data_IF_549114212238
#
_entry.id   IF_549114212238
#
_cell.length_a   1.000
_cell.length_b   1.000
_cell.length_c   1.000
_cell.angle_alpha   90.00
_cell.angle_beta   90.00
_cell.angle_gamma   90.00
#
_symmetry.space_group_name_H-M   'P 1'
#
loop_
_entity.id
_entity.type
_entity.pdbx_description
1 polymer ?
#
# COMPACT_ATOMS: atom_id res chain seq x y z
N UNK A 1 -49.00 30.09 -68.89
CA UNK A 1 -49.11 28.65 -68.41
C UNK A 1 -48.73 29.52 -66.84
N UNK A 2 -49.66 30.01 -65.61
CA UNK A 2 -50.23 30.24 -64.75
C UNK A 2 -49.38 30.22 -63.68
N UNK A 3 -48.68 31.28 -63.12
CA UNK A 3 -47.64 31.98 -62.00
C UNK A 3 -48.77 31.21 -60.41
N UNK A 4 -49.83 31.12 -60.96
CA UNK A 4 -50.81 30.88 -59.74
C UNK A 4 -50.79 29.70 -59.37
N UNK A 5 -50.86 28.28 -60.81
CA UNK A 5 -50.58 27.24 -60.13
C UNK A 5 -49.18 26.62 -59.52
N UNK A 6 -47.99 27.39 -60.08
CA UNK A 6 -46.66 27.69 -59.61
C UNK A 6 -46.92 27.85 -57.71
N UNK A 7 -47.53 28.31 -57.22
CA UNK A 7 -47.78 29.12 -55.88
C UNK A 7 -48.53 27.70 -55.18
N UNK A 8 -49.30 27.32 -55.66
CA UNK A 8 -50.14 26.09 -55.17
C UNK A 8 -49.75 25.46 -55.03
N UNK A 9 -48.99 24.96 -55.91
CA UNK A 9 -47.71 23.69 -55.99
C UNK A 9 -46.94 23.74 -54.70
N UNK A 10 -46.22 25.21 -54.90
CA UNK A 10 -45.08 25.13 -53.64
C UNK A 10 -45.78 25.36 -52.14
N UNK A 11 -47.20 25.76 -51.91
CA UNK A 11 -48.02 25.88 -50.71
C UNK A 11 -48.23 24.46 -50.54
N UNK A 12 -48.66 23.55 -51.46
CA UNK A 12 -49.04 22.11 -51.18
C UNK A 12 -47.72 21.74 -50.37
N UNK A 13 -46.91 21.38 -50.67
CA UNK A 13 -45.44 20.90 -50.51
C UNK A 13 -44.90 21.83 -49.27
N UNK A 14 -45.45 22.93 -48.81
CA UNK A 14 -44.99 23.92 -47.73
C UNK A 14 -45.90 22.91 -46.58
N UNK A 15 -47.19 22.80 -46.62
CA UNK A 15 -48.16 22.16 -45.79
C UNK A 15 -47.97 20.88 -45.46
N UNK A 16 -47.47 20.33 -46.58
CA UNK A 16 -47.14 18.52 -46.43
C UNK A 16 -45.72 18.95 -45.72
N UNK A 17 -45.01 19.00 -45.86
CA UNK A 17 -43.61 19.31 -45.26
C UNK A 17 -44.06 19.58 -43.80
N UNK A 18 -44.81 20.59 -43.13
CA UNK A 18 -45.23 21.48 -42.18
C UNK A 18 -46.13 19.99 -41.45
N UNK A 19 -46.79 19.42 -42.01
CA UNK A 19 -47.48 18.16 -41.62
C UNK A 19 -46.68 16.75 -41.07
N UNK A 20 -45.85 16.98 -41.95
CA UNK A 20 -44.57 15.58 -41.91
C UNK A 20 -43.90 15.84 -40.71
N UNK A 21 -43.11 17.19 -40.54
CA UNK A 21 -42.36 17.59 -39.35
C UNK A 21 -43.05 17.55 -37.73
N UNK A 22 -44.45 18.50 -37.65
CA UNK A 22 -45.02 18.33 -36.59
C UNK A 22 -46.01 17.00 -36.17
N UNK A 23 -46.11 15.61 -37.42
CA UNK A 23 -45.84 14.03 -37.11
C UNK A 23 -44.75 13.68 -36.18
N UNK A 24 -43.68 14.12 -37.14
CA UNK A 24 -42.52 13.36 -36.57
C UNK A 24 -42.09 13.89 -35.39
N UNK A 25 -42.25 15.23 -34.78
CA UNK A 25 -41.71 15.63 -33.86
C UNK A 25 -42.87 14.42 -32.49
N UNK A 26 -44.19 14.35 -32.84
CA UNK A 26 -45.23 13.59 -32.43
C UNK A 26 -45.03 12.46 -32.02
N UNK A 27 -44.24 11.74 -32.99
CA UNK A 27 -43.72 10.75 -32.85
C UNK A 27 -42.30 10.36 -32.65
N UNK A 28 -41.52 10.97 -32.18
CA UNK A 28 -40.16 11.26 -31.72
C UNK A 28 -40.31 11.13 -30.00
N UNK A 29 -39.99 9.92 -29.62
CA UNK A 29 -39.94 9.09 -28.36
C UNK A 29 -38.39 9.20 -28.27
N UNK A 30 -37.80 10.56 -27.64
CA UNK A 30 -36.08 10.35 -27.12
C UNK A 30 -35.87 9.26 -26.33
N UNK A 31 -34.86 8.94 -26.80
CA UNK A 31 -34.29 7.39 -26.10
C UNK A 31 -33.95 8.29 -24.70
N UNK A 32 -34.91 8.66 -23.66
CA UNK A 32 -34.60 8.98 -22.28
C UNK A 32 -33.72 7.51 -21.82
N UNK A 33 -32.28 8.11 -21.35
CA UNK A 33 -31.85 6.88 -20.47
C UNK A 33 -32.83 7.10 -19.18
N UNK A 34 -33.27 5.82 -18.49
CA UNK A 34 -33.93 6.08 -17.27
C UNK A 34 -33.59 6.47 -16.46
N UNK A 35 -33.94 7.05 -16.16
CA UNK A 35 -33.57 8.07 -14.62
C UNK A 35 -33.77 6.66 -13.53
N UNK A 36 -32.41 5.67 -13.56
CA UNK A 36 -32.37 4.83 -12.45
C UNK A 36 -32.07 5.59 -11.50
N UNK A 37 -33.08 5.80 -10.21
CA UNK A 37 -32.34 6.39 -8.89
C UNK A 37 -32.14 5.31 -7.96
N UNK A 38 -30.98 4.53 -9.12
CA UNK A 38 -30.45 3.45 -7.95
C UNK A 38 -29.07 4.38 -7.45
N UNK A 39 -28.98 5.18 -6.44
CA UNK A 39 -27.50 5.32 -5.53
C UNK A 39 -26.83 4.01 -5.92
N UNK A 40 -26.39 2.80 -6.79
CA UNK A 40 -25.77 2.17 -7.10
C UNK A 40 -24.15 2.86 -7.60
N UNK A 41 -23.43 3.62 -6.72
CA UNK A 41 -22.12 3.87 -7.70
C UNK A 41 -21.53 2.24 -8.40
N UNK A 42 -21.51 3.26 -9.60
CA UNK A 42 -20.94 2.66 -10.86
C UNK A 42 -19.56 1.42 -10.41
N UNK A 43 -20.05 0.29 -9.63
CA UNK A 43 -18.88 -0.63 -9.85
C UNK A 43 -18.17 -1.32 -10.32
N UNK A 44 -17.14 -0.63 -10.99
CA UNK A 44 -15.85 -1.06 -12.38
C UNK A 44 -15.58 -2.84 -11.92
N UNK A 45 -15.48 -3.93 -12.50
CA UNK A 45 -15.38 -4.89 -12.01
C UNK A 45 -13.62 -4.93 -11.90
N UNK A 46 -13.18 -4.81 -11.21
CA UNK A 46 -11.88 -4.62 -11.07
C UNK A 46 -11.28 -6.34 -9.91
N UNK A 47 -10.04 -6.71 -9.57
CA UNK A 47 -9.14 -7.58 -9.01
C UNK A 47 -10.08 -6.91 -7.76
N UNK A 48 -10.23 -7.97 -6.68
CA UNK A 48 -11.17 -7.48 -5.56
C UNK A 48 -9.52 -8.23 -4.43
N UNK A 49 -9.02 -7.28 -4.19
CA UNK A 49 -8.29 -8.22 -3.16
C UNK A 49 -8.64 -8.51 -1.20
N UNK A 50 -8.25 -9.28 -0.65
CA UNK A 50 -8.59 -9.87 0.61
C UNK A 50 -7.84 -9.45 1.77
N UNK A 51 -7.80 -9.01 2.15
CA UNK A 51 -7.17 -8.20 3.59
C UNK A 51 -6.24 -9.35 4.04
N UNK A 52 -5.96 -10.14 3.83
CA UNK A 52 -4.50 -10.99 3.75
C UNK A 52 -3.64 -10.44 2.18
N UNK A 53 -4.13 -9.98 1.13
CA UNK A 53 -3.09 -9.83 0.24
C UNK A 53 -2.78 -8.31 0.31
N UNK A 54 -3.34 -7.42 1.22
CA UNK A 54 -2.95 -6.27 1.30
C UNK A 54 -2.38 -6.43 2.88
N UNK A 55 -2.69 -6.89 3.55
CA UNK A 55 -2.07 -6.44 5.06
C UNK A 55 -1.16 -7.85 5.47
N UNK A 56 0.25 -7.88 5.02
CA UNK A 56 1.23 -8.69 5.08
C UNK A 56 2.42 -8.52 5.81
N UNK A 57 3.10 -10.10 6.24
CA UNK A 57 4.12 -9.28 6.85
C UNK A 57 5.30 -8.69 5.91
N UNK A 58 6.30 -8.37 6.44
CA UNK A 58 7.22 -7.18 5.60
C UNK A 58 8.92 -8.38 5.58
N UNK A 59 9.17 -9.20 7.15
CA UNK A 59 9.95 -9.70 7.58
C UNK A 59 9.39 -10.55 8.67
N UNK A 60 10.46 -11.57 8.68
CA UNK A 60 10.60 -12.70 9.80
C UNK A 60 12.11 -12.37 10.34
N UNK A 61 12.14 -12.04 11.74
CA UNK A 61 13.63 -12.08 12.24
C UNK A 61 13.53 -13.08 13.49
N UNK A 62 14.84 -13.64 13.73
CA UNK A 62 15.30 -15.23 14.35
C UNK A 62 16.11 -14.87 15.26
N UNK A 63 15.94 -15.06 16.32
CA UNK A 63 16.99 -14.71 17.65
C UNK A 63 17.15 -16.24 17.93
N UNK A 64 18.81 -16.60 17.55
CA UNK A 64 19.05 -17.75 17.62
C UNK A 64 20.82 -17.70 17.58
N UNK A 65 20.91 -18.56 18.99
CA UNK A 65 22.68 -18.58 19.73
C UNK A 65 23.41 -17.54 19.69
N UNK A 66 22.47 -16.44 20.13
CA UNK A 66 22.81 -15.15 20.41
C UNK A 66 23.31 -14.05 19.34
N UNK A 67 23.18 -14.68 17.89
CA UNK A 67 22.28 -14.15 16.78
C UNK A 67 21.45 -14.21 16.07
N UNK A 68 20.99 -12.94 15.03
CA UNK A 68 19.70 -12.36 14.57
C UNK A 68 20.13 -12.87 13.09
N UNK A 69 18.82 -13.53 12.60
CA UNK A 69 18.66 -13.61 10.82
C UNK A 69 17.44 -13.29 10.55
N UNK A 70 17.53 -12.69 9.51
CA UNK A 70 15.79 -12.17 8.97
C UNK A 70 15.92 -12.31 7.42
N UNK A 71 14.29 -12.32 7.20
CA UNK A 71 14.26 -12.81 5.53
C UNK A 71 12.97 -12.25 5.59
N UNK A 72 13.17 -11.38 4.34
CA UNK A 72 12.15 -10.70 3.58
C UNK A 72 11.50 -11.19 1.85
N UNK A 73 12.39 -12.50 1.95
CA UNK A 73 11.78 -12.85 0.87
C UNK A 73 10.46 -13.56 0.63
N UNK A 74 9.69 -12.74 -0.17
CA UNK A 74 7.80 -13.32 -0.54
C UNK A 74 7.51 -14.99 -0.51
N UNK A 75 8.55 -15.37 -0.96
CA UNK A 75 8.38 -16.96 -0.92
C UNK A 75 8.01 -17.89 0.52
N UNK A 76 8.94 -17.24 1.65
CA UNK A 76 9.14 -17.69 2.62
C UNK A 76 7.77 -16.66 3.43
N UNK A 77 7.86 -15.26 3.54
CA UNK A 77 6.74 -14.36 3.93
C UNK A 77 5.37 -15.57 3.10
N UNK A 78 4.64 -15.47 2.12
CA UNK A 78 3.75 -16.60 1.53
C UNK A 78 3.75 -18.20 2.58
N UNK A 79 4.75 -18.84 2.52
CA UNK A 79 5.31 -19.71 3.29
C UNK A 79 4.72 -19.94 4.76
N UNK A 80 4.83 -18.78 5.30
CA UNK A 80 4.60 -18.78 6.36
C UNK A 80 3.08 -17.95 7.10
N UNK A 81 2.59 -17.34 5.90
CA UNK A 81 1.15 -17.02 6.05
C UNK A 81 0.62 -18.37 5.89
N UNK A 82 1.32 -19.00 4.98
CA UNK A 82 0.15 -20.60 5.05
C UNK A 82 -0.33 -21.41 6.12
N UNK A 83 0.91 -21.24 6.83
CA UNK A 83 1.31 -22.05 8.20
C UNK A 83 0.10 -21.19 9.29
N UNK A 84 0.46 -20.11 9.27
CA UNK A 84 -1.06 -19.06 10.05
C UNK A 84 -2.46 -19.59 9.63
N UNK A 85 -2.25 -19.71 8.89
CA UNK A 85 -3.61 -19.84 8.20
C UNK A 85 -4.58 -21.50 8.44
N UNK A 86 -3.69 -22.12 9.13
CA UNK A 86 -4.29 -23.22 9.37
C UNK A 86 -4.09 -23.31 11.08
N UNK A 87 -3.93 -22.27 11.60
CA UNK A 87 -3.55 -21.81 13.30
C UNK A 87 -5.16 -21.41 13.12
N UNK A 88 -5.30 -21.52 14.86
CA UNK A 88 -6.49 -20.73 15.58
C UNK A 88 -6.42 -20.08 16.69
N UNK A 89 -6.00 -18.95 16.91
CA UNK A 89 -6.00 -18.01 18.28
C UNK A 89 -7.49 -18.31 18.91
N UNK A 90 -6.91 -18.31 20.66
CA UNK A 90 -7.43 -18.34 21.64
C UNK A 90 -7.09 -17.27 22.82
N UNK A 91 -8.48 -16.55 23.61
CA UNK A 91 -7.88 -16.40 24.71
C UNK A 91 -6.93 -15.03 25.17
N UNK A 92 -7.33 -14.34 23.74
CA UNK A 92 -6.60 -13.51 23.31
C UNK A 92 -6.76 -12.38 24.60
N UNK A 93 -5.26 -11.70 25.56
CA UNK A 93 -5.76 -11.14 26.43
C UNK A 93 -4.69 -10.09 26.87
N UNK A 94 -4.52 -8.49 27.47
CA UNK A 94 -3.53 -7.78 27.31
C UNK A 94 -2.43 -8.17 28.49
N UNK A 95 -0.97 -8.42 28.56
CA UNK A 95 -0.15 -8.74 29.21
C UNK A 95 0.52 -7.49 29.84
N UNK A 96 -0.01 -7.10 31.24
CA UNK A 96 0.88 -5.99 31.70
C UNK A 96 2.54 -5.97 31.60
N UNK A 97 2.97 -4.92 30.85
CA UNK A 97 4.68 -5.08 31.44
C UNK A 97 5.43 -4.95 32.45
N UNK A 98 4.50 -4.29 33.67
CA UNK A 98 4.93 -4.33 35.13
C UNK A 98 4.80 -5.38 35.84
N UNK A 99 3.80 -6.55 35.33
CA UNK A 99 3.52 -7.42 35.96
C UNK A 99 4.91 -8.81 34.86
N UNK A 100 5.53 -8.22 33.93
CA UNK A 100 6.10 -9.04 33.73
C UNK A 100 7.89 -8.83 34.05
N UNK A 101 7.86 -7.74 34.65
CA UNK A 101 9.55 -7.42 35.83
C UNK A 101 10.37 -7.06 34.29
N UNK A 102 10.24 -6.92 33.44
CA UNK A 102 11.69 -7.12 32.40
C UNK A 102 11.21 -5.97 31.25
N UNK A 103 12.07 -5.83 30.97
CA UNK A 103 12.49 -4.26 30.25
C UNK A 103 11.65 -4.97 28.28
N UNK A 104 11.25 -3.94 27.83
CA UNK A 104 10.00 -3.83 26.78
C UNK A 104 10.31 -4.74 25.58
N UNK A 105 11.69 -4.17 25.23
CA UNK A 105 13.09 -4.45 24.09
C UNK A 105 13.75 -5.40 24.21
N UNK A 106 13.80 -5.94 26.02
CA UNK A 106 14.55 -7.57 26.36
C UNK A 106 13.06 -8.62 25.83
N UNK A 107 11.81 -8.14 26.21
CA UNK A 107 10.25 -9.08 25.96
C UNK A 107 10.77 -9.53 24.45
N UNK A 108 10.63 -8.21 23.75
CA UNK A 108 10.35 -8.48 22.06
C UNK A 108 11.59 -9.21 21.22
N UNK A 109 13.00 -9.04 21.92
CA UNK A 109 13.95 -10.07 21.23
C UNK A 109 14.82 -10.27 21.81
N UNK A 110 14.16 -11.17 22.69
CA UNK A 110 14.00 -12.38 23.53
C UNK A 110 15.03 -13.81 22.47
N UNK A 111 16.39 -13.92 23.26
CA UNK A 111 16.74 -15.02 22.65
C UNK A 111 16.01 -16.75 22.50
N UNK A 112 15.98 -16.98 21.24
CA UNK A 112 14.99 -18.21 21.12
C UNK A 112 13.52 -18.63 20.40
N UNK A 113 13.70 -16.72 19.93
CA UNK A 113 12.30 -16.06 19.43
C UNK A 113 12.15 -16.08 17.97
N UNK A 114 10.90 -15.77 17.36
CA UNK A 114 11.06 -15.48 16.00
C UNK A 114 9.87 -14.29 16.19
N UNK A 115 10.54 -13.45 15.66
CA UNK A 115 9.57 -12.00 15.18
C UNK A 115 8.79 -11.72 14.21
N UNK A 116 7.50 -11.72 13.34
CA UNK A 116 7.10 -11.95 12.31
C UNK A 116 6.60 -10.02 12.48
N UNK A 117 6.71 -8.88 11.51
CA UNK A 117 6.95 -7.92 11.40
C UNK A 117 6.28 -7.42 10.26
N UNK A 118 5.37 -6.65 10.65
CA UNK A 118 4.29 -5.35 9.81
C UNK A 118 4.97 -4.50 9.51
N UNK A 119 4.11 -3.73 8.28
CA UNK A 119 4.88 -2.52 7.76
C UNK A 119 4.84 -1.47 9.30
N UNK A 120 3.48 -1.70 9.50
CA UNK A 120 2.66 -0.16 10.77
C UNK A 120 1.55 -0.94 11.70
N UNK A 121 0.78 -0.58 12.65
CA UNK A 121 -0.14 -0.88 13.29
C UNK A 121 -1.18 -1.82 12.51
N UNK A 122 -1.52 -3.22 12.57
CA UNK A 122 -2.52 -3.54 12.39
C UNK A 122 -3.94 -3.82 13.35
N UNK A 123 -5.17 -3.18 12.90
CA UNK A 123 -6.04 -3.33 14.23
C UNK A 123 -6.52 -4.36 13.81
N UNK A 124 -6.34 -5.45 15.23
CA UNK A 124 -6.99 -6.73 15.38
C UNK A 124 -8.10 -7.13 14.96
N UNK A 125 -9.06 -6.51 15.18
CA UNK A 125 -10.43 -6.28 14.92
C UNK A 125 -10.35 -7.03 13.60
N UNK A 126 -9.85 -6.12 12.18
CA UNK A 126 -9.98 -6.16 10.70
C UNK A 126 -9.08 -7.46 10.26
N UNK A 127 -7.96 -8.06 10.70
CA UNK A 127 -6.65 -8.96 10.67
C UNK A 127 -7.66 -10.06 11.73
N UNK A 128 -8.60 -10.27 12.48
CA UNK A 128 -9.12 -11.21 13.08
C UNK A 128 -9.46 -12.50 12.56
N UNK A 129 -9.88 -12.03 11.02
CA UNK A 129 -10.65 -13.18 10.36
C UNK A 129 -9.21 -13.94 9.97
N UNK A 130 -8.25 -13.14 9.19
CA UNK A 130 -6.91 -13.66 8.42
C UNK A 130 -6.03 -14.90 9.51
N UNK A 131 -6.46 -14.06 10.44
CA UNK A 131 -5.85 -14.89 11.91
C UNK A 131 -6.57 -16.33 12.79
N UNK A 132 -7.94 -16.53 11.82
CA UNK A 132 -8.75 -17.24 12.65
C UNK A 132 -9.15 -17.29 14.42
N UNK A 133 -9.10 -16.31 14.76
CA UNK A 133 -9.35 -15.89 15.59
C UNK A 133 -10.96 -16.10 16.23
N UNK A 134 -10.96 -17.24 17.16
CA UNK A 134 -12.05 -17.55 17.41
C UNK A 134 -13.32 -17.20 18.90
N UNK A 135 -12.25 -16.20 19.64
CA UNK A 135 -12.69 -15.64 20.50
C UNK A 135 -14.23 -14.46 20.01
N UNK A 136 -15.21 -14.58 21.03
CA UNK A 136 -16.29 -13.73 20.55
C UNK A 136 -16.36 -11.94 20.42
N UNK A 137 -15.42 -11.35 21.52
CA UNK A 137 -15.69 -10.21 22.29
C UNK A 137 -13.90 -10.46 22.19
N UNK A 138 -13.28 -9.34 21.84
CA UNK A 138 -11.90 -8.95 21.42
C UNK A 138 -11.43 -7.88 22.16
N UNK A 139 -10.50 -7.44 22.84
CA UNK A 139 -9.53 -6.36 22.89
C UNK A 139 -9.58 -5.43 21.79
N UNK A 140 -9.83 -4.38 21.71
CA UNK A 140 -9.32 -3.18 20.77
C UNK A 140 -8.10 -3.01 21.19
N UNK A 141 -7.44 -3.57 20.35
CA UNK A 141 -5.93 -2.95 19.94
C UNK A 141 -5.31 -3.26 18.79
N UNK A 142 -4.18 -2.58 18.14
CA UNK A 142 -3.43 -2.95 17.05
C UNK A 142 -2.02 -3.64 17.51
N UNK A 143 -1.45 -4.05 16.20
CA UNK A 143 -0.19 -5.27 16.45
C UNK A 143 0.85 -4.83 15.82
N UNK A 144 1.78 -4.31 15.25
CA UNK A 144 2.81 -4.55 14.48
C UNK A 144 3.76 -5.84 14.43
N UNK A 145 3.96 -6.04 15.32
CA UNK A 145 3.99 -7.98 15.38
C UNK A 145 4.05 -9.23 16.02
N UNK A 146 4.26 -10.16 15.82
CA UNK A 146 4.00 -11.61 16.08
C UNK A 146 5.03 -11.88 16.41
N UNK A 147 4.70 -12.87 17.66
CA UNK A 147 6.26 -12.91 18.72
C UNK A 147 6.16 -14.80 18.83
N UNK A 148 6.48 -15.22 18.41
CA UNK A 148 6.74 -17.09 19.24
C UNK A 148 7.96 -17.16 20.08
N UNK A 149 7.85 -17.83 20.88
CA UNK A 149 8.93 -18.35 21.81
C UNK A 149 8.95 -19.92 22.00
N UNK A 150 10.22 -20.20 22.00
CA UNK A 150 10.48 -21.27 21.99
C UNK A 150 10.84 -21.62 23.36
N UNK A 151 10.73 -21.11 23.94
CA UNK A 151 11.16 -21.60 25.72
C UNK A 151 9.23 -21.55 26.00
N UNK A 152 8.48 -20.69 25.59
CA UNK A 152 6.99 -21.08 25.93
C UNK A 152 6.35 -22.01 25.48
N UNK A 153 6.43 -22.77 24.52
CA UNK A 153 6.29 -24.00 23.92
C UNK A 153 6.13 -25.14 24.84
N UNK A 154 5.00 -25.31 25.45
CA UNK A 154 4.72 -26.51 26.28
C UNK A 154 3.19 -26.67 26.70
N UNK A 155 2.92 -28.21 26.99
CA UNK A 155 1.75 -28.63 26.86
C UNK A 155 1.03 -28.49 26.00
N UNK A 156 -0.36 -28.49 26.01
CA UNK A 156 -1.44 -28.65 24.48
C UNK A 156 -1.30 -27.32 23.82
N UNK A 157 -1.42 -26.40 23.99
CA UNK A 157 -1.94 -24.76 24.05
C UNK A 157 -0.37 -24.15 24.22
N UNK A 158 0.02 -23.33 23.71
CA UNK A 158 1.16 -22.50 24.26
C UNK A 158 0.97 -20.98 23.94
N UNK A 159 1.67 -19.96 23.83
CA UNK A 159 1.74 -18.62 24.26
C UNK A 159 2.16 -18.03 22.48
N UNK A 160 1.58 -17.18 22.37
CA UNK A 160 1.70 -16.38 20.92
C UNK A 160 1.23 -15.09 21.27
N UNK A 161 2.60 -13.92 20.83
CA UNK A 161 2.42 -12.40 21.55
C UNK A 161 1.84 -12.09 20.11
N UNK A 162 0.93 -10.69 20.43
CA UNK A 162 0.71 -9.96 19.72
C UNK A 162 1.56 -8.61 19.95
N UNK A 163 2.60 -7.68 19.28
CA UNK A 163 2.93 -6.42 19.80
C UNK A 163 2.97 -5.10 19.06
N UNK A 164 2.78 -4.47 19.98
CA UNK A 164 2.32 -3.16 19.55
C UNK A 164 3.73 -2.27 20.40
N UNK A 165 4.92 -2.43 19.25
CA UNK A 165 6.39 -1.77 19.33
C UNK A 165 6.26 -0.59 20.21
N UNK A 166 5.41 0.78 19.46
CA UNK A 166 5.83 1.84 19.48
C UNK A 166 4.68 2.16 20.74
N UNK A 167 3.79 1.80 20.79
CA UNK A 167 2.77 1.66 22.13
C UNK A 167 3.49 1.03 23.59
N UNK A 168 4.47 -0.02 23.03
CA UNK A 168 5.03 -0.68 24.49
C UNK A 168 3.74 -1.90 25.45
N UNK A 169 2.72 -2.18 24.13
CA UNK A 169 1.28 -3.68 24.80
C UNK A 169 1.57 -4.72 23.98
N UNK A 170 1.20 -5.54 24.70
CA UNK A 170 1.46 -6.70 24.49
C UNK A 170 0.04 -7.83 24.71
N UNK A 171 -0.18 -8.15 23.82
CA UNK A 171 -1.63 -9.23 24.21
C UNK A 171 -0.88 -10.58 23.77
N UNK A 172 -1.69 -11.59 24.39
CA UNK A 172 -1.38 -13.09 24.66
C UNK A 172 -2.66 -13.66 23.89
N UNK A 173 -2.04 -14.32 23.18
CA UNK A 173 -3.11 -15.74 22.74
C UNK A 173 -2.51 -17.31 23.08
N UNK A 174 -3.70 -18.25 22.80
CA UNK A 174 -3.20 -19.51 22.76
C UNK A 174 -3.18 -20.43 21.72
N UNK A 175 -1.99 -20.99 21.49
CA UNK A 175 -2.07 -21.87 19.94
C UNK A 175 -2.22 -23.19 19.78
N UNK A 176 -2.66 -24.05 19.09
CA UNK A 176 -2.07 -25.31 19.22
C UNK A 176 -0.45 -25.48 19.33
N UNK A 177 0.26 -26.01 20.51
CA UNK A 177 1.94 -26.54 20.62
C UNK A 177 2.09 -27.15 19.71
N UNK A 178 1.29 -28.23 19.05
CA UNK A 178 1.94 -28.80 17.84
C UNK A 178 2.01 -27.88 16.17
N UNK A 179 1.64 -26.80 15.86
CA UNK A 179 1.28 -26.45 15.15
C UNK A 179 2.70 -25.29 15.20
N UNK A 180 2.83 -24.93 16.65
CA UNK A 180 4.01 -23.98 16.97
C UNK A 180 5.30 -24.90 16.73
N UNK A 181 5.47 -26.19 17.01
CA UNK A 181 6.59 -26.77 16.81
C UNK A 181 6.83 -27.36 15.58
N UNK A 182 5.60 -27.43 14.85
CA UNK A 182 6.16 -27.28 13.45
C UNK A 182 6.82 -26.06 13.08
N UNK A 183 5.68 -25.43 13.42
CA UNK A 183 7.03 -23.86 12.84
C UNK A 183 8.24 -23.72 13.22
N UNK A 184 8.15 -23.95 14.17
CA UNK A 184 10.03 -23.61 14.78
C UNK A 184 10.92 -24.69 14.12
N UNK A 185 10.39 -25.95 13.40
CA UNK A 185 11.13 -26.97 12.75
C UNK A 185 11.33 -26.43 11.95
N UNK A 186 10.56 -25.67 10.97
CA UNK A 186 10.45 -25.66 9.71
C UNK A 186 10.77 -23.80 9.54
N UNK A 187 10.86 -22.86 10.32
CA UNK A 187 11.57 -21.68 10.62
C UNK A 187 12.92 -21.44 11.41
N UNK A 188 12.58 -21.69 12.03
CA UNK A 188 13.59 -21.33 13.25
C UNK A 188 14.63 -22.22 13.71
N UNK A 189 14.76 -23.43 13.60
CA UNK A 189 15.76 -24.48 13.75
C UNK A 189 16.84 -24.30 13.30
N UNK A 190 16.82 -23.88 11.38
CA UNK A 190 17.87 -23.80 10.93
C UNK A 190 18.09 -22.59 10.11
N UNK A 191 17.50 -21.61 10.87
CA UNK A 191 17.79 -20.10 10.39
C UNK A 191 18.82 -19.87 10.55
N UNK A 192 19.77 -19.87 10.95
CA UNK A 192 21.16 -19.47 10.67
C UNK A 192 22.06 -20.04 9.79
N UNK A 193 21.45 -20.98 9.08
CA UNK A 193 21.98 -21.58 7.89
C UNK A 193 21.16 -21.19 6.03
N UNK A 194 20.04 -20.60 6.68
CA UNK A 194 18.64 -20.01 5.46
C UNK A 194 18.98 -18.34 5.24
N UNK A 195 19.02 -17.72 6.41
CA UNK A 195 18.86 -16.40 6.06
C UNK A 195 20.27 -15.77 6.92
N UNK A 196 19.75 -14.54 5.73
CA UNK A 196 21.44 -13.39 6.15
C UNK A 196 21.16 -13.26 7.47
N UNK A 197 22.42 -13.02 8.05
CA UNK A 197 22.44 -12.40 9.59
C UNK A 197 22.52 -10.76 10.10
N UNK A 198 21.69 -10.58 10.78
CA UNK A 198 21.42 -9.09 10.88
C UNK A 198 22.42 -8.81 12.22
N UNK A 199 22.97 -7.19 12.12
CA UNK A 199 23.56 -6.74 13.11
C UNK A 199 22.17 -6.00 14.06
N UNK A 200 22.42 -6.22 15.12
CA UNK A 200 21.14 -5.11 16.37
C UNK A 200 21.96 -4.21 16.50
N UNK A 201 20.99 -2.73 16.90
CA UNK A 201 21.95 -1.21 16.78
C UNK A 201 20.59 -0.99 17.88
N UNK A 202 20.80 -0.84 19.19
CA UNK A 202 19.96 -0.63 20.27
C UNK A 202 20.21 1.16 20.12
N UNK A 203 19.01 2.01 20.06
CA UNK A 203 18.77 3.40 20.17
C UNK A 203 18.16 3.72 20.94
N UNK A 204 18.32 4.98 21.66
CA UNK A 204 17.27 5.55 22.77
C UNK A 204 16.98 4.56 23.97
N UNK A 205 17.83 3.58 24.36
CA UNK A 205 17.49 2.46 24.87
C UNK A 205 16.29 2.06 25.20
N UNK A 206 15.19 2.48 23.94
CA UNK A 206 14.37 1.59 23.83
C UNK A 206 13.35 0.42 22.76
N UNK A 207 14.61 1.24 21.17
CA UNK A 207 13.92 0.66 20.37
C UNK A 207 15.61 0.03 19.67
N UNK A 208 14.89 -1.61 19.38
CA UNK A 208 16.15 -2.14 18.19
C UNK A 208 16.23 -1.82 17.20
N UNK A 209 17.21 -1.30 16.49
CA UNK A 209 17.27 -1.56 15.03
C UNK A 209 18.03 -2.80 14.21
N UNK A 210 17.53 -3.67 13.46
CA UNK A 210 18.21 -4.79 12.65
C UNK A 210 18.38 -4.25 11.49
N UNK A 211 19.60 -4.63 10.98
CA UNK A 211 20.67 -4.49 9.74
C UNK A 211 21.30 -5.69 8.98
N UNK A 212 21.25 -5.94 8.28
CA UNK A 212 21.89 -7.10 6.93
C UNK A 212 23.67 -6.92 7.71
N UNK A 213 24.12 -7.73 8.44
CA UNK A 213 25.51 -7.35 8.90
C UNK A 213 26.82 -7.15 7.31
N UNK A 214 26.12 -7.61 6.68
CA UNK A 214 26.57 -8.04 5.31
C UNK A 214 26.53 -7.32 3.86
N UNK A 215 27.27 -6.78 3.14
CA UNK A 215 26.67 -6.35 1.83
C UNK A 215 25.76 -7.72 0.99
N UNK A 216 24.74 -6.40 0.43
CA UNK A 216 23.68 -7.36 -0.12
C UNK A 216 23.62 -7.28 -1.40
N UNK A 217 23.07 -7.90 -2.28
CA UNK A 217 22.80 -8.03 -3.91
C UNK A 217 21.50 -8.38 -3.94
N UNK A 218 21.22 -6.84 -4.56
CA UNK A 218 19.57 -7.02 -5.05
C UNK A 218 19.78 -6.68 -6.85
N UNK A 219 19.10 -7.22 -7.36
CA UNK A 219 18.41 -6.99 -8.95
C UNK A 219 17.84 -5.74 -9.35
N UNK A 220 18.22 -4.95 -9.86
CA UNK A 220 17.74 -3.43 -10.39
C UNK A 220 16.50 -4.52 -11.86
N UNK A 221 15.38 -3.82 -11.87
CA UNK A 221 14.65 -4.18 -12.59
C UNK A 221 14.36 -2.65 -13.37
N UNK A 222 13.86 -3.14 -15.07
CA UNK A 222 13.30 -2.02 -15.84
C UNK A 222 12.28 -2.28 -16.19
N UNK A 223 10.94 -1.78 -16.36
CA UNK A 223 9.58 -2.39 -16.35
C UNK A 223 8.80 -1.25 -17.93
N UNK A 224 8.23 -2.06 -18.42
CA UNK A 224 7.13 -1.20 -18.68
C UNK A 224 6.32 -0.95 -18.63
N UNK A 225 5.59 0.34 -18.17
CA UNK A 225 4.47 0.19 -17.73
C UNK A 225 2.83 0.54 -18.83
N UNK A 226 1.85 -0.14 -18.10
CA UNK A 226 0.33 0.10 -18.99
C UNK A 226 0.11 0.78 -18.01
N UNK A 227 -1.37 2.02 -19.08
CA UNK A 227 -1.86 2.98 -17.97
C UNK A 227 -3.24 2.76 -17.70
N UNK A 228 -3.57 3.31 -17.10
CA UNK A 228 -5.00 2.21 -16.87
C UNK A 228 -6.05 3.76 -17.59
N UNK A 229 -7.44 3.01 -17.72
CA UNK A 229 -8.25 3.80 -18.40
C UNK A 229 -9.32 5.00 -17.61
N UNK A 230 -8.86 6.06 -18.03
CA UNK A 230 -8.66 7.07 -17.18
C UNK A 230 -10.61 7.38 -17.10
N UNK A 231 -11.07 6.86 -18.01
CA UNK A 231 -12.65 6.83 -18.30
C UNK A 231 -13.63 5.85 -16.92
N UNK A 232 -12.91 4.74 -17.23
CA UNK A 232 -12.87 3.80 -15.81
C UNK A 232 -12.71 4.60 -14.55
N UNK A 233 -11.71 5.26 -14.31
CA UNK A 233 -11.57 6.10 -12.75
C UNK A 233 -12.51 7.45 -12.65
N UNK A 234 -13.01 7.91 -13.52
CA UNK A 234 -13.74 9.01 -13.95
C UNK A 234 -15.07 8.14 -13.28
N UNK A 235 -15.29 7.10 -14.35
CA UNK A 235 -16.75 6.98 -13.73
C UNK A 235 -16.76 5.88 -12.54
N UNK A 236 -15.66 5.57 -11.80
CA UNK A 236 -15.72 5.12 -10.18
C UNK A 236 -15.93 6.02 -9.35
N UNK A 237 -15.13 7.29 -9.79
CA UNK A 237 -14.83 8.32 -9.05
C UNK A 237 -15.91 9.31 -8.78
N UNK A 238 -16.73 9.85 -9.78
CA UNK A 238 -17.66 10.79 -9.98
C UNK A 238 -19.21 9.95 -9.33
N UNK A 239 -19.94 10.45 -8.88
CA UNK A 239 -21.71 9.92 -8.58
C UNK A 239 -21.98 10.02 -10.21
N UNK A 240 -21.72 10.65 -10.97
CA UNK A 240 -22.53 11.04 -12.45
C UNK A 240 -21.47 11.74 -13.17
N UNK A 241 -20.93 10.63 -13.79
CA UNK A 241 -19.92 10.77 -14.64
C UNK A 241 -20.32 11.42 -15.57
N UNK A 242 -21.76 11.60 -16.54
CA UNK A 242 -22.31 12.18 -17.82
C UNK A 242 -22.42 13.29 -17.82
N UNK A 243 -21.90 14.12 -16.60
CA UNK A 243 -22.10 15.92 -16.24
C UNK A 243 -20.73 15.73 -16.00
N UNK A 244 -19.67 15.26 -15.73
CA UNK A 244 -17.99 15.80 -15.55
C UNK A 244 -17.70 16.49 -16.47
N UNK A 245 -17.21 17.65 -16.27
CA UNK A 245 -16.58 18.37 -17.61
C UNK A 245 -15.00 18.11 -17.45
N UNK A 246 -14.79 17.85 -18.51
CA UNK A 246 -13.06 17.70 -18.74
C UNK A 246 -12.38 19.40 -19.62
N UNK A 247 -11.35 19.93 -18.43
CA UNK A 247 -10.42 20.71 -19.01
C UNK A 247 -9.13 20.20 -19.20
N UNK A 248 -8.38 20.86 -20.01
CA UNK A 248 -7.16 20.51 -20.29
C UNK A 248 -6.16 22.10 -19.25
N UNK A 249 -4.84 21.13 -18.64
CA UNK A 249 -4.02 21.99 -17.76
C UNK A 249 -3.03 22.02 -18.58
N UNK A 250 -1.82 22.68 -17.68
CA UNK A 250 0.06 23.29 -18.17
C UNK A 250 0.10 21.50 -18.25
N UNK A 251 -0.15 20.62 -16.96
CA UNK A 251 0.26 19.63 -16.63
C UNK A 251 -0.07 17.71 -17.18
N UNK A 252 -1.73 18.21 -17.15
CA UNK A 252 -2.31 17.04 -17.79
C UNK A 252 -3.92 17.61 -18.02
N UNK A 253 -5.31 16.51 -17.41
CA UNK A 253 -5.99 17.22 -17.24
C UNK A 253 -6.97 17.21 -15.95
N UNK A 254 -8.20 18.23 -15.97
CA UNK A 254 -9.00 18.06 -14.94
C UNK A 254 -10.61 17.51 -15.39
N UNK A 255 -10.81 17.02 -14.19
CA UNK A 255 -12.54 16.65 -14.37
C UNK A 255 -12.83 16.99 -12.68
N UNK A 256 -14.20 17.33 -13.09
CA UNK A 256 -14.82 18.64 -12.48
C UNK A 256 -16.24 18.39 -12.08
N UNK A 257 -17.40 17.56 -11.38
CA UNK A 257 -18.50 18.07 -11.44
C UNK A 257 -19.05 19.20 -10.86
N UNK A 258 -18.57 20.27 -10.58
CA UNK A 258 -18.44 21.46 -9.49
C UNK A 258 -18.57 21.72 -8.49
N UNK A 259 -18.35 20.45 -7.74
CA UNK A 259 -17.53 19.87 -6.24
C UNK A 259 -16.91 19.12 -5.99
N UNK A 260 -16.27 17.84 -6.47
CA UNK A 260 -15.17 17.22 -6.89
C UNK A 260 -14.50 17.99 -7.85
N UNK A 261 -13.40 17.10 -7.55
CA UNK A 261 -12.01 17.47 -8.91
C UNK A 261 -11.24 16.12 -8.97
N UNK A 262 -11.06 16.22 -10.24
CA UNK A 262 -9.64 14.83 -10.34
C UNK A 262 -8.79 15.64 -11.18
N UNK A 263 -7.40 15.37 -10.88
CA UNK A 263 -6.54 16.02 -11.80
C UNK A 263 -5.61 14.95 -12.26
N UNK A 264 -5.21 14.84 -13.17
CA UNK A 264 -4.63 14.19 -13.93
C UNK A 264 -3.20 14.60 -14.57
N UNK A 265 -2.06 14.06 -13.53
CA UNK A 265 -0.76 14.23 -13.97
C UNK A 265 0.27 13.59 -15.07
N UNK A 266 0.16 14.18 -15.97
CA UNK A 266 0.81 13.40 -17.11
C UNK A 266 2.63 12.84 -16.81
N UNK A 267 2.75 14.38 -16.37
CA UNK A 267 4.28 14.73 -16.04
C UNK A 267 4.87 13.53 -14.57
N UNK A 268 3.99 12.96 -13.92
CA UNK A 268 4.43 12.19 -12.88
C UNK A 268 3.46 10.89 -13.06
N UNK A 269 2.18 10.96 -13.83
CA UNK A 269 1.61 9.60 -13.62
C UNK A 269 1.01 9.28 -12.90
N UNK A 270 0.29 10.81 -11.89
CA UNK A 270 -0.34 10.77 -10.85
C UNK A 270 -1.85 11.16 -11.30
N UNK A 271 -2.86 10.58 -10.27
CA UNK A 271 -4.17 11.15 -10.38
C UNK A 271 -4.09 11.28 -8.85
N UNK A 272 -5.17 12.68 -8.72
CA UNK A 272 -5.58 13.19 -7.59
C UNK A 272 -7.11 13.32 -7.56
N UNK A 273 -7.76 13.36 -6.78
CA UNK A 273 -9.31 13.87 -6.44
C UNK A 273 -9.35 13.94 -5.31
N UNK A 274 -10.27 14.89 -5.09
CA UNK A 274 -10.69 16.45 -3.99
C UNK A 274 -11.72 16.09 -3.52
N UNK A 275 -12.68 15.86 -2.78
CA UNK A 275 -14.41 16.51 -2.49
C UNK A 275 -13.78 17.27 -1.26
N UNK A 276 -14.03 18.73 -1.40
CA UNK A 276 -13.82 19.59 0.18
C UNK A 276 -15.34 19.39 1.05
N UNK A 277 -16.27 18.81 0.17
CA UNK A 277 -17.33 18.68 1.48
C UNK A 277 -17.26 17.61 2.59
N UNK A 278 -16.15 16.83 2.11
CA UNK A 278 -15.31 15.89 3.22
C UNK A 278 -14.48 16.48 4.09
N UNK A 279 -14.07 17.59 4.17
CA UNK A 279 -13.02 18.22 4.71
C UNK A 279 -13.26 17.83 6.29
N UNK A 280 -14.07 17.33 6.98
CA UNK A 280 -14.33 17.64 8.28
C UNK A 280 -13.85 16.18 8.73
N UNK A 281 -12.84 16.57 10.35
CA UNK A 281 -12.30 14.71 10.76
C UNK A 281 -12.77 14.37 11.47
N UNK A 282 -13.84 13.28 11.41
CA UNK A 282 -14.71 12.58 12.34
C UNK A 282 -14.83 11.24 11.79
N UNK A 283 -14.08 10.25 11.78
CA UNK A 283 -14.60 9.23 11.77
C UNK A 283 -13.94 8.17 13.08
N UNK A 284 -14.37 6.69 12.25
CA UNK A 284 -14.71 5.57 13.62
C UNK A 284 -13.25 4.95 13.74
N UNK A 285 -13.04 3.99 14.02
CA UNK A 285 -12.41 3.05 14.91
C UNK A 285 -11.26 2.96 13.88
N UNK A 286 -9.47 2.69 13.86
CA UNK A 286 -8.73 2.42 13.17
C UNK A 286 -8.94 1.21 12.29
N UNK A 287 -9.24 0.25 12.69
CA UNK A 287 -10.24 -0.97 11.92
C UNK A 287 -11.22 -0.65 11.03
N UNK A 288 -12.16 0.57 11.01
CA UNK A 288 -13.18 1.07 10.03
C UNK A 288 -12.08 1.56 9.05
N UNK A 289 -11.43 2.58 9.57
CA UNK A 289 -10.72 3.21 8.56
C UNK A 289 -9.78 2.56 7.46
N UNK A 290 -9.12 1.28 8.12
CA UNK A 290 -8.45 0.63 7.37
C UNK A 290 -9.00 -0.54 6.43
N UNK A 291 -9.85 -1.03 6.93
CA UNK A 291 -11.17 -1.52 6.74
C UNK A 291 -11.96 -1.10 5.01
N UNK A 292 -12.08 0.27 5.65
CA UNK A 292 -13.28 1.22 4.54
C UNK A 292 -12.09 1.57 3.05
N UNK A 293 -11.27 1.39 3.81
CA UNK A 293 -9.44 2.07 2.89
C UNK A 293 -9.38 0.98 1.93
N UNK A 294 -9.18 0.24 2.21
CA UNK A 294 -9.08 -1.46 1.61
C UNK A 294 -10.50 -1.56 0.10
N UNK A 295 -11.59 -1.62 1.01
CA UNK A 295 -13.06 -1.54 0.08
C UNK A 295 -12.75 -0.64 -0.96
N UNK A 296 -12.76 0.59 -0.58
CA UNK A 296 -12.61 1.87 -2.05
C UNK A 296 -12.33 1.47 -2.54
N UNK A 297 -10.50 1.09 -2.64
CA UNK A 297 -10.04 0.39 -3.31
C UNK A 297 -10.67 -0.65 -4.73
N UNK A 298 -10.82 -1.91 -3.58
CA UNK A 298 -11.78 -2.80 -4.44
C UNK A 298 -12.77 -2.27 -5.27
N UNK A 299 -13.90 -1.36 -4.52
CA UNK A 299 -14.71 -0.61 -5.47
C UNK A 299 -14.53 0.39 -6.99
N UNK A 300 -13.65 0.86 -7.05
CA UNK A 300 -12.90 2.05 -7.89
C UNK A 300 -12.14 1.69 -8.57
N UNK A 301 -11.91 0.93 -9.56
CA UNK A 301 -11.11 0.42 -10.32
C UNK A 301 -9.71 -0.01 -10.08
N UNK A 302 -9.89 -1.03 -8.85
CA UNK A 302 -8.78 -1.30 -7.63
C UNK A 302 -7.71 -1.80 -8.48
N UNK A 303 -7.06 -2.66 -7.98
CA UNK A 303 -5.41 -3.05 -7.99
C UNK A 303 -4.72 -2.96 -9.08
N UNK A 304 -5.35 -3.56 -10.19
CA UNK A 304 -4.68 -3.88 -11.51
C UNK A 304 -3.41 -4.89 -11.31
N UNK A 305 -3.66 -5.91 -10.67
CA UNK A 305 -2.19 -6.74 -10.84
C UNK A 305 -1.48 -6.30 -9.97
N UNK A 306 -1.34 -4.93 -9.41
CA UNK A 306 -0.10 -4.39 -8.57
C UNK A 306 -0.36 -4.90 -7.01
N UNK A 307 1.07 -5.40 -7.21
CA UNK A 307 1.29 -5.84 -5.09
C UNK A 307 1.22 -4.48 -4.22
N UNK A 308 0.24 -3.72 -4.11
CA UNK A 308 0.37 -2.79 -3.00
C UNK A 308 -0.22 -3.53 -1.66
N UNK A 309 0.60 -3.03 -0.82
CA UNK A 309 0.61 -3.41 0.51
C UNK A 309 0.04 -2.40 1.63
N UNK A 310 -0.77 -2.55 2.65
CA UNK A 310 -0.60 -1.47 3.82
C UNK A 310 0.80 -1.07 4.65
N UNK A 311 0.87 0.02 4.16
CA UNK A 311 2.21 0.76 4.64
C UNK A 311 2.05 1.67 6.03
N UNK A 312 1.03 2.19 5.87
CA UNK A 312 0.82 3.16 7.24
C UNK A 312 -0.56 3.81 7.11
N UNK A 313 -0.92 4.28 8.64
CA UNK A 313 -1.91 4.63 8.57
C UNK A 313 -1.96 5.55 10.06
N UNK A 314 -2.81 6.92 10.14
CA UNK A 314 -2.83 7.74 10.91
C UNK A 314 -4.07 8.41 11.21
N UNK A 315 -4.67 7.74 12.18
CA UNK A 315 -6.23 7.94 12.82
C UNK A 315 -6.72 9.60 13.07
N UNK A 316 -5.40 10.10 13.42
CA UNK A 316 -4.98 11.91 13.71
C UNK A 316 -5.47 12.33 12.24
N UNK A 317 -4.91 11.89 11.02
CA UNK A 317 -4.96 12.69 9.92
C UNK A 317 -6.19 12.11 8.88
N UNK A 318 -6.79 10.65 9.45
CA UNK A 318 -7.67 10.01 8.72
C UNK A 318 -6.82 9.73 7.43
N UNK A 319 -5.87 8.84 7.58
CA UNK A 319 -5.19 9.03 6.60
C UNK A 319 -4.85 7.34 6.47
N UNK A 320 -5.01 6.60 5.29
CA UNK A 320 -4.24 5.25 5.23
C UNK A 320 -3.60 5.64 3.68
N UNK A 321 -2.13 4.65 4.03
CA UNK A 321 -1.19 4.76 2.70
C UNK A 321 -0.81 3.16 2.20
N UNK A 322 -1.02 2.94 1.35
CA UNK A 322 -0.61 1.41 0.56
C UNK A 322 0.82 1.84 -0.71
N UNK A 323 1.46 1.20 -0.52
CA UNK A 323 2.78 1.23 -0.89
C UNK A 323 2.98 0.20 -1.72
N UNK A 324 3.53 -0.13 -3.03
CA UNK A 324 3.42 -1.22 -3.75
C UNK A 324 4.76 -1.47 -3.48
N UNK A 325 4.56 -3.35 -3.15
CA UNK A 325 6.51 -4.10 -3.27
C UNK A 325 6.73 -5.11 -4.27
N UNK A 326 7.67 -4.65 -5.36
CA UNK A 326 8.62 -5.54 -5.76
C UNK A 326 9.43 -6.43 -5.33
N UNK A 327 9.14 -7.78 -5.46
CA UNK A 327 10.30 -8.54 -5.27
C UNK A 327 10.26 -8.65 -3.79
N UNK A 328 9.30 -8.55 -2.69
CA UNK A 328 9.71 -8.09 -1.21
C UNK A 328 9.75 -7.16 -0.72
N UNK A 329 10.21 -5.96 -1.41
CA UNK A 329 11.14 -4.68 -1.07
C UNK A 329 9.73 -3.91 -1.39
N UNK A 330 9.86 -2.76 -0.57
CA UNK A 330 8.84 -1.34 -0.53
C UNK A 330 9.38 -0.99 -1.81
N UNK A 331 8.65 -0.25 -2.78
CA UNK A 331 8.99 1.05 -3.63
C UNK A 331 9.00 2.33 -3.35
N UNK A 332 9.42 3.39 -3.73
CA UNK A 332 9.51 4.90 -3.26
C UNK A 332 9.69 6.09 -4.48
N UNK A 333 8.78 6.85 -4.44
CA UNK A 333 9.71 7.78 -5.00
C UNK A 333 9.06 9.22 -4.77
N UNK A 334 9.18 9.80 -4.84
CA UNK A 334 9.23 11.64 -4.17
C UNK A 334 8.19 12.29 -4.76
N UNK A 335 7.68 11.90 -5.74
CA UNK A 335 6.02 12.39 -6.52
C UNK A 335 5.12 11.23 -6.22
N UNK A 336 4.87 10.38 -5.36
CA UNK A 336 4.01 9.37 -5.53
C UNK A 336 3.73 8.37 -6.21
N UNK A 337 4.84 7.92 -7.22
CA UNK A 337 4.62 7.28 -7.91
C UNK A 337 4.37 5.68 -7.75
N UNK A 338 4.26 5.42 -6.46
CA UNK A 338 4.66 4.27 -5.47
C UNK A 338 3.41 4.18 -4.37
N UNK A 339 2.45 4.71 -4.59
CA UNK A 339 2.20 4.94 -3.16
C UNK A 339 0.23 5.07 -3.81
N UNK A 340 -0.62 4.38 -2.84
CA UNK A 340 -2.72 4.86 -3.02
C UNK A 340 -2.37 5.23 -1.69
N UNK A 341 -2.79 6.73 -1.91
CA UNK A 341 -2.92 7.74 -0.42
C UNK A 341 -4.64 7.94 -0.51
N UNK A 342 -4.90 7.78 1.05
CA UNK A 342 -6.60 8.04 1.24
C UNK A 342 -6.29 8.82 2.29
N UNK A 343 -7.11 9.76 1.94
CA UNK A 343 -7.50 11.09 3.42
C UNK A 343 -9.16 10.71 3.25
N UNK A 344 -9.52 10.41 4.80
CA UNK A 344 -11.34 10.10 4.83
C UNK A 344 -11.89 11.44 5.64
N UNK A 345 -13.32 11.81 4.75
CA UNK A 345 -13.92 12.33 5.99
C UNK A 345 -14.74 12.15 7.06
N UNK A 346 -15.89 12.46 6.70
CA UNK A 346 -17.16 11.98 8.19
C UNK A 346 -17.68 10.90 7.02
N UNK A 347 -17.24 11.36 5.67
CA UNK A 347 -19.36 10.21 5.20
C UNK A 347 -18.63 9.48 3.99
N UNK A 348 -17.47 10.19 3.19
CA UNK A 348 -16.83 9.89 1.69
C UNK A 348 -15.43 10.43 2.17
N UNK A 349 -14.84 10.02 1.09
CA UNK A 349 -13.28 10.02 0.86
C UNK A 349 -13.08 11.32 0.55
N UNK A 350 -12.18 12.47 1.19
CA UNK A 350 -11.74 14.03 1.27
C UNK A 350 -10.87 13.83 -0.19
N UNK A 351 -9.66 12.79 0.19
CA UNK A 351 -8.81 13.48 -0.94
C UNK A 351 -8.22 11.75 -1.50
N UNK A 352 -8.01 11.28 -2.43
CA UNK A 352 -7.27 9.96 -3.36
C UNK A 352 -6.58 10.56 -3.89
N UNK A 353 -4.90 9.98 -3.71
CA UNK A 353 -3.93 9.53 -4.88
C UNK A 353 -3.41 8.82 -5.54
N UNK A 354 -3.37 8.36 -6.37
CA UNK A 354 -2.44 7.25 -7.20
C UNK A 354 -1.86 7.14 -7.94
N UNK A 355 -0.73 6.31 -8.34
CA UNK A 355 -0.85 6.33 -9.75
C UNK A 355 -1.77 5.64 -10.85
N UNK A 356 -1.51 5.98 -12.07
CA UNK A 356 -2.56 5.45 -13.30
C UNK A 356 -1.46 4.39 -13.82
N UNK A 357 -0.84 3.88 -13.61
CA UNK A 357 -0.34 2.92 -14.32
C UNK A 357 0.41 1.69 -13.39
N UNK A 358 0.20 0.48 -13.92
CA UNK A 358 1.02 -0.79 -13.17
C UNK A 358 2.77 -1.24 -14.20
N UNK A 359 3.06 -1.96 -13.44
CA UNK A 359 4.24 -2.83 -14.17
C UNK A 359 3.98 -3.97 -14.82
N UNK A 360 3.72 -3.72 -16.15
CA UNK A 360 3.39 -5.05 -17.11
C UNK A 360 4.41 -5.80 -17.70
N UNK A 361 5.47 -5.46 -17.49
CA UNK A 361 6.95 -6.95 -18.25
C UNK A 361 8.01 -6.05 -17.72
N UNK A 362 8.93 -7.02 -17.20
CA UNK A 362 10.03 -7.57 -16.82
C UNK A 362 11.09 -7.07 -17.81
N UNK A 363 12.21 -6.06 -18.22
CA UNK A 363 12.88 -6.39 -19.32
C UNK A 363 14.01 -7.34 -18.77
N UNK A 364 14.57 -8.15 -19.56
CA UNK A 364 15.91 -8.37 -19.14
C UNK A 364 17.05 -7.46 -19.08
N UNK A 365 17.94 -6.99 -18.31
CA UNK A 365 19.05 -6.68 -18.46
C UNK A 365 20.29 -7.32 -18.17
N UNK A 366 21.29 -7.17 -18.66
CA UNK A 366 22.67 -8.07 -18.81
C UNK A 366 23.19 -6.85 -17.56
N UNK A 367 23.66 -7.47 -16.80
CA UNK A 367 24.21 -6.45 -15.17
C UNK A 367 23.78 -6.34 -14.43
N UNK A 368 21.74 -6.59 -14.14
CA UNK A 368 21.16 -6.09 -13.34
C UNK A 368 21.12 -6.23 -11.97
N UNK A 369 22.48 -6.83 -11.60
CA UNK A 369 22.70 -6.85 -9.90
C UNK A 369 23.30 -5.58 -9.21
N UNK A 370 22.76 -4.43 -8.29
CA UNK A 370 23.29 -3.77 -7.68
C UNK A 370 23.95 -4.19 -6.14
N UNK A 371 24.79 -3.95 -5.36
CA UNK A 371 25.53 -4.55 -4.50
C UNK A 371 25.60 -3.06 -3.06
N UNK A 372 24.35 -3.67 -2.43
CA UNK A 372 24.48 -2.53 -1.16
C UNK A 372 25.25 -2.65 -0.18
N UNK A 373 25.83 -1.10 0.38
CA UNK A 373 26.74 -1.36 1.74
C UNK A 373 25.81 -2.34 2.28
N UNK A 374 26.64 -2.61 3.29
CA UNK A 374 26.22 -3.12 4.51
C UNK A 374 25.67 -2.45 5.72
N UNK A 375 24.63 -3.29 6.38
CA UNK A 375 23.81 -2.47 7.40
C UNK A 375 24.65 -1.71 8.43
N UNK A 376 25.95 -2.17 8.51
CA UNK A 376 27.18 -1.70 9.32
C UNK A 376 27.74 -0.22 8.75
N UNK A 377 27.40 -0.10 7.66
CA UNK A 377 28.23 1.15 7.11
C UNK A 377 26.79 2.04 7.01
N UNK A 378 25.85 1.68 7.03
CA UNK A 378 24.64 2.43 7.50
C UNK A 378 24.36 3.18 8.17
N UNK A 379 24.66 2.07 9.21
CA UNK A 379 24.16 2.66 10.41
C UNK A 379 25.34 3.77 10.97
N UNK A 380 26.75 3.59 10.54
CA UNK A 380 27.77 4.25 10.98
C UNK A 380 27.76 5.73 9.74
N UNK A 381 27.24 5.85 8.52
CA UNK A 381 26.90 7.00 7.69
C UNK A 381 25.79 7.73 8.88
N UNK A 382 24.48 6.94 9.12
CA UNK A 382 23.22 7.74 9.56
C UNK A 382 23.77 8.41 11.08
N UNK A 383 24.97 7.87 11.86
CA UNK A 383 25.49 8.30 12.69
C UNK A 383 26.27 9.32 12.81
N UNK A 384 26.96 9.57 11.75
CA UNK A 384 27.91 10.48 11.14
C UNK A 384 27.41 12.13 10.95
N UNK A 385 26.15 11.89 10.01
CA UNK A 385 25.73 12.90 9.67
C UNK A 385 24.90 14.00 10.22
N UNK A 386 25.30 15.04 10.50
CA UNK A 386 24.63 16.34 11.66
C UNK A 386 23.63 16.31 11.47
N UNK A 387 23.06 16.32 10.26
CA UNK A 387 21.55 16.91 9.84
C UNK A 387 20.77 15.73 10.07
N UNK A 388 20.96 14.34 10.52
CA UNK A 388 19.87 13.15 11.12
C UNK A 388 20.15 13.30 12.36
N UNK A 389 18.86 13.31 13.13
CA UNK A 389 19.07 12.82 14.53
C UNK A 389 18.55 11.54 14.55
N UNK A 390 20.36 10.58 14.53
CA UNK A 390 20.08 9.46 14.95
C UNK A 390 19.36 8.79 15.95
N UNK A 391 19.08 9.56 16.95
CA UNK A 391 17.95 8.87 17.78
C UNK A 391 16.12 8.76 17.35
N UNK A 392 15.91 9.34 16.54
CA UNK A 392 14.57 9.20 15.94
C UNK A 392 14.95 8.87 14.88
N UNK A 393 15.62 7.99 14.39
CA UNK A 393 15.28 7.05 13.43
C UNK A 393 14.55 6.08 13.76
N UNK A 394 13.28 5.31 13.41
CA UNK A 394 12.69 4.45 13.75
C UNK A 394 12.59 2.96 13.29
N UNK A 395 13.53 3.32 11.85
CA UNK A 395 13.45 1.43 11.00
C UNK A 395 15.01 2.28 9.70
N UNK A 396 15.16 1.03 9.86
CA UNK A 396 16.14 0.96 8.19
C UNK A 396 15.84 0.09 7.36
N UNK A 397 15.47 0.47 6.21
CA UNK A 397 15.16 -1.21 5.46
C UNK A 397 15.24 -1.03 3.71
N UNK A 398 15.78 -1.74 3.47
CA UNK A 398 15.98 -2.08 1.67
C UNK A 398 14.88 -1.78 0.90
N UNK A 399 14.78 -0.56 0.24
CA UNK A 399 13.72 -0.49 -0.38
C UNK A 399 14.24 0.04 -2.31
N UNK A 400 12.86 0.10 -3.43
CA UNK A 400 13.36 0.57 -4.56
C UNK A 400 12.95 1.76 -4.31
N UNK A 401 14.44 2.59 -5.07
CA UNK A 401 13.62 4.02 -5.85
C UNK A 401 13.10 3.86 -7.42
N UNK A 402 11.88 3.58 -6.85
CA UNK A 402 11.52 4.30 -8.93
C UNK A 402 11.71 5.50 -9.73
N UNK A 403 12.25 5.60 -10.52
CA UNK A 403 12.27 6.74 -11.15
C UNK A 403 12.07 6.27 -12.93
N UNK A 404 11.73 7.37 -13.76
CA UNK A 404 11.39 7.16 -15.09
C UNK A 404 12.82 7.34 -15.98
N UNK A 405 12.45 6.12 -16.65
CA UNK A 405 13.61 5.65 -17.54
C UNK A 405 12.94 6.06 -18.80
N UNK A 406 13.19 6.96 -19.89
CA UNK A 406 12.73 6.96 -20.92
C UNK A 406 13.68 6.63 -22.41
N UNK A 407 13.11 5.55 -22.82
CA UNK A 407 13.33 5.06 -23.99
C UNK A 407 12.64 5.45 -25.34
N UNK A 408 12.70 6.50 -25.54
CA UNK A 408 12.35 7.13 -26.83
C UNK A 408 10.61 7.41 -26.81
N UNK A 409 10.59 7.98 -27.47
CA UNK A 409 9.06 8.56 -28.01
C UNK A 409 7.82 7.64 -27.85
N UNK A 410 7.85 6.92 -28.00
CA UNK A 410 6.81 5.52 -28.02
C UNK A 410 6.63 5.06 -26.91
N UNK A 411 7.32 4.77 -25.97
CA UNK A 411 7.28 3.63 -24.91
C UNK A 411 7.82 4.72 -23.25
N UNK A 412 7.22 4.18 -22.52
CA UNK A 412 7.34 4.59 -21.00
C UNK A 412 8.19 3.22 -20.23
N UNK A 413 9.23 3.75 -20.05
CA UNK A 413 9.83 2.70 -18.87
C UNK A 413 9.85 3.34 -17.16
N UNK A 414 9.73 2.24 -16.36
CA UNK A 414 10.25 2.66 -15.17
C UNK A 414 11.46 1.85 -14.82
N UNK A 415 12.59 2.40 -14.07
CA UNK A 415 13.78 2.13 -13.46
C UNK A 415 13.15 1.59 -12.21
N UNK A 416 13.69 0.53 -11.73
CA UNK A 416 13.47 0.44 -9.82
C UNK A 416 15.00 -0.26 -9.36
N UNK A 417 15.68 1.11 -8.63
CA UNK A 417 16.93 0.90 -7.99
C UNK A 417 16.88 0.87 -6.87
N UNK A 418 17.37 -0.78 -6.01
CA UNK A 418 17.74 -0.82 -4.80
C UNK A 418 18.45 0.39 -4.43
N UNK A 419 17.78 0.78 -2.98
CA UNK A 419 19.13 1.52 -2.64
C UNK A 419 18.14 1.47 -0.51
N UNK A 420 19.20 1.98 0.17
CA UNK A 420 18.62 2.09 1.58
C UNK A 420 18.00 3.21 1.69
N UNK A 421 16.51 3.09 2.74
CA UNK A 421 16.02 4.29 3.49
C UNK A 421 15.93 3.70 4.87
N UNK A 422 15.32 5.19 5.36
CA UNK A 422 15.59 5.04 6.68
C UNK A 422 14.25 6.15 6.90
N UNK A 423 13.55 5.65 8.19
CA UNK A 423 12.24 6.35 8.56
C UNK A 423 12.36 6.78 9.59
N UNK A 424 11.85 8.32 10.34
CA UNK A 424 11.39 9.09 11.08
C UNK A 424 9.60 9.36 11.35
N UNK A 425 9.60 9.15 11.71
CA UNK A 425 7.74 9.63 11.73
C UNK A 425 7.11 8.67 10.60
N UNK A 426 5.97 9.31 9.60
CA UNK A 426 5.72 8.99 8.60
C UNK A 426 6.46 8.85 7.24
N UNK A 427 7.60 8.74 7.19
CA UNK A 427 8.02 9.61 6.10
C UNK A 427 9.54 8.33 6.10
N UNK A 428 9.83 8.05 5.03
CA UNK A 428 10.62 7.77 4.51
C UNK A 428 11.71 8.30 3.72
N UNK A 429 13.50 8.30 3.83
CA UNK A 429 14.41 9.38 3.29
C UNK A 429 15.33 8.07 2.70
N UNK A 430 15.75 8.41 1.86
CA UNK A 430 17.09 7.87 1.10
C UNK A 430 18.29 7.79 2.36
N UNK A 431 18.99 6.88 2.25
CA UNK A 431 20.13 7.40 3.07
C UNK A 431 21.47 7.65 2.14
N UNK A 432 21.73 9.51 2.68
CA UNK A 432 22.85 10.03 1.93
C UNK A 432 24.25 9.54 1.94
N UNK A 433 24.76 8.90 0.97
CA UNK A 433 25.85 8.60 0.90
C UNK A 433 26.98 9.47 0.00
N UNK A 434 28.05 9.29 0.70
CA UNK A 434 28.49 10.88 0.15
C UNK A 434 29.16 10.88 -1.52
N UNK A 435 28.72 9.53 -2.10
CA UNK A 435 29.35 8.96 -3.58
C UNK A 435 27.81 9.82 -4.29
N UNK A 436 26.89 9.74 -3.67
CA UNK A 436 25.46 10.21 -4.40
C UNK A 436 25.84 12.10 -4.86
N UNK A 437 26.59 12.63 -4.29
CA UNK A 437 26.63 14.27 -4.31
C UNK A 437 28.08 14.30 -5.49
N UNK A 438 28.33 13.49 -6.23
CA UNK A 438 29.33 13.86 -7.40
C UNK A 438 28.62 12.78 -8.64
N UNK A 439 27.53 12.82 -9.08
CA UNK A 439 27.20 12.41 -10.38
C UNK A 439 25.95 13.08 -11.15
N UNK A 440 26.15 14.07 -11.36
CA UNK A 440 25.46 14.87 -12.85
C UNK A 440 26.86 16.25 -13.16
N UNK A 441 27.45 15.68 -13.02
CA UNK A 441 28.37 16.50 -14.19
C UNK A 441 29.36 15.74 -15.16
N UNK A 442 27.97 15.73 -16.58
CA UNK A 442 28.73 15.28 -17.83
C UNK A 442 27.76 15.06 -18.72
N UNK A 443 26.88 15.40 -19.78
CA UNK A 443 27.88 16.80 -20.56
C UNK A 443 27.15 17.26 -21.42
N UNK A 444 27.47 18.55 -21.45
CA UNK A 444 28.05 19.07 -22.49
C UNK A 444 27.51 19.06 -24.25
N UNK A 445 27.98 20.44 -24.32
CA UNK A 445 27.12 20.71 -25.73
C UNK A 445 25.51 20.35 -26.34
#
# INVERSE_FOLDING_TARGET
MNFERAKSIILIILVGTSIFLTWSIWTYEPEYDQFDQSDDLIRIKSDVQIVSDVIKPVSILFHSNGQHFQTSDPVEIDKMEKEFSQWRFTGVKELSMKRLQRKFDDFVHEEGSVEIEFSDDVPISLYKTVLDISDKELPSFSFDRIIIKQKDISGNESAVYFVSYEQEKIYQSMVSTKRLKDFMDDFYNDSHKKYPEYTAQTINGKRTLFVPENSIKINRFQYYIDYFDIGNLKDALFNYPKYVRQESVSVGEEYTDGTRLMTINKENYIISYINPAQKSKLFGSSSDLLGKSIDFINDHAGWEDSNYRYAYMSENEQRVVFRLFVNGYPAFNEYGMTEIEQIWGKEEIYSYERPYFSLASVLPSEGSVATLRSGREVLNQLKSKESIDFKSVEDISVGYKLHKSLDSKLVTLVTLEPTWYYRIGDKWFIVPFDEDSGGDQSGLE
#
